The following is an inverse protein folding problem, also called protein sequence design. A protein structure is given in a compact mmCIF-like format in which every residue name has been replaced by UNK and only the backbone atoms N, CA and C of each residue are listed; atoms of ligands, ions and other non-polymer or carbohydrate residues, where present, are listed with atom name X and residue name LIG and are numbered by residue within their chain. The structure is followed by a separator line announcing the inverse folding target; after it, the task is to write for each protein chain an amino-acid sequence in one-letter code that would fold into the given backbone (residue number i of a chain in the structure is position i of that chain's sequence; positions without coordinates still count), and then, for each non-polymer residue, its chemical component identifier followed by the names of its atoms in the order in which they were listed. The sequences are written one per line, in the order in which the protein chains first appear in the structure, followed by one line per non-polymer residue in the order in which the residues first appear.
data_IF_119459785781
#
_entry.id   IF_119459785781
#
_cell.length_a   1.000
_cell.length_b   1.000
_cell.length_c   1.000
_cell.angle_alpha   90.00
_cell.angle_beta   90.00
_cell.angle_gamma   90.00
#
_symmetry.space_group_name_H-M   'P 1'
#
loop_
_entity.id
_entity.type
_entity.pdbx_description
1 polymer ?
#
# COMPACT_ATOMS: atom_id res chain seq x y z
N UNK A 1 28.77 -2.13 -10.61
CA UNK A 1 29.36 -0.84 -10.41
C UNK A 1 29.56 -0.53 -8.93
N UNK A 2 30.83 -0.89 -8.34
CA UNK A 2 30.92 -0.33 -7.33
C UNK A 2 30.78 0.65 -6.59
N UNK A 3 30.64 1.25 -5.44
CA UNK A 3 29.63 1.92 -4.74
C UNK A 3 30.51 3.12 -4.20
N UNK A 4 32.06 2.91 -4.84
CA UNK A 4 32.88 3.96 -4.26
C UNK A 4 33.71 4.75 -5.23
N UNK A 5 32.88 4.39 -6.79
CA UNK A 5 33.21 5.35 -7.84
C UNK A 5 32.67 6.27 -7.97
N UNK A 6 32.85 7.33 -7.03
CA UNK A 6 32.26 8.72 -7.64
C UNK A 6 32.68 9.47 -8.78
N UNK A 7 32.07 9.26 -9.71
CA UNK A 7 32.20 9.64 -11.00
C UNK A 7 32.31 11.14 -11.09
N UNK A 8 33.59 11.65 -11.33
CA UNK A 8 34.07 13.26 -11.09
C UNK A 8 32.92 13.91 -11.33
N UNK A 9 32.44 13.63 -12.51
CA UNK A 9 31.46 15.10 -13.21
C UNK A 9 29.85 14.81 -12.08
N UNK A 10 29.67 13.45 -12.22
CA UNK A 10 28.17 13.67 -11.11
C UNK A 10 28.75 14.46 -9.53
N UNK A 11 30.01 14.32 -9.21
CA UNK A 11 30.15 14.83 -7.99
C UNK A 11 29.93 16.17 -8.28
N UNK A 12 31.04 16.82 -9.09
CA UNK A 12 31.13 18.27 -9.82
C UNK A 12 29.42 18.52 -9.51
N UNK A 13 28.95 18.10 -10.57
CA UNK A 13 27.29 18.63 -10.79
C UNK A 13 26.82 18.70 -9.63
N UNK A 14 26.74 17.31 -8.37
CA UNK A 14 26.33 17.20 -7.36
C UNK A 14 26.73 18.03 -5.96
N UNK A 15 28.26 19.18 -6.35
CA UNK A 15 28.29 19.81 -5.36
C UNK A 15 27.93 21.31 -5.78
N UNK A 16 28.08 21.22 -7.32
CA UNK A 16 27.28 22.87 -7.75
C UNK A 16 25.82 22.79 -7.44
N UNK A 17 25.02 21.86 -7.52
CA UNK A 17 23.37 22.15 -7.50
C UNK A 17 22.97 22.51 -5.72
N UNK A 18 24.13 21.33 -5.32
CA UNK A 18 24.00 21.30 -3.34
C UNK A 18 24.75 23.13 -3.34
N UNK A 19 25.67 23.67 -3.61
CA UNK A 19 26.20 24.53 -2.94
C UNK A 19 25.24 25.94 -3.31
N UNK A 20 24.20 25.59 -4.13
CA UNK A 20 22.89 26.98 -4.16
C UNK A 20 22.25 26.70 -3.18
N UNK A 21 22.67 28.63 -2.28
CA UNK A 21 22.23 28.55 -0.72
C UNK A 21 21.02 29.80 -1.16
N UNK A 22 20.18 29.72 -0.22
CA UNK A 22 18.79 30.42 -0.55
C UNK A 22 18.80 31.09 0.80
N UNK A 23 18.59 32.49 0.70
CA UNK A 23 18.66 33.48 2.25
C UNK A 23 16.87 33.33 2.12
N UNK A 24 16.93 32.84 3.51
CA UNK A 24 15.76 32.70 3.99
C UNK A 24 15.54 33.11 5.49
N UNK A 25 14.91 34.06 5.61
CA UNK A 25 14.38 35.34 6.85
C UNK A 25 16.17 36.09 7.21
N UNK A 26 15.68 36.22 8.71
CA UNK A 26 16.74 37.09 9.04
C UNK A 26 18.36 36.34 9.60
N UNK A 27 18.44 35.17 9.41
CA UNK A 27 19.85 34.51 9.59
C UNK A 27 20.03 33.39 9.06
N UNK A 28 20.42 32.89 7.82
CA UNK A 28 20.96 32.05 7.67
C UNK A 28 21.22 31.18 5.69
N UNK A 29 22.27 31.13 5.43
CA UNK A 29 22.48 30.59 3.86
C UNK A 29 22.00 29.32 4.22
N UNK A 30 21.02 28.18 4.01
CA UNK A 30 20.68 27.44 3.68
C UNK A 30 20.52 26.52 2.33
N UNK A 31 20.93 25.73 2.04
CA UNK A 31 20.95 24.91 0.86
C UNK A 31 19.55 24.66 0.29
N UNK A 32 18.74 24.85 -0.56
CA UNK A 32 17.98 24.20 -1.66
C UNK A 32 17.53 22.89 -1.41
N UNK A 33 18.13 22.07 -1.14
CA UNK A 33 18.06 20.55 -1.33
C UNK A 33 17.50 20.56 0.35
N UNK A 34 18.70 21.20 1.37
CA UNK A 34 17.87 21.35 2.81
C UNK A 34 16.55 21.64 2.95
N UNK A 35 16.06 22.93 2.27
CA UNK A 35 14.23 23.36 2.62
C UNK A 35 13.47 21.98 1.59
N UNK A 36 13.86 21.58 0.35
CA UNK A 36 13.07 20.44 -0.12
C UNK A 36 13.12 19.77 0.78
N UNK A 37 14.22 19.06 1.36
CA UNK A 37 14.11 17.74 2.48
C UNK A 37 12.84 17.79 3.27
N UNK A 38 13.19 19.35 4.16
CA UNK A 38 12.59 19.66 5.47
C UNK A 38 10.88 19.80 5.07
N UNK A 39 10.25 20.27 3.70
CA UNK A 39 9.48 20.60 3.12
C UNK A 39 8.48 19.08 3.31
N UNK A 40 9.43 18.28 2.16
CA UNK A 40 8.86 16.76 2.26
C UNK A 40 8.94 16.30 3.47
N UNK A 41 9.47 16.16 4.59
CA UNK A 41 9.39 15.50 5.72
C UNK A 41 7.97 16.38 6.45
N UNK A 42 7.88 17.58 5.95
CA UNK A 42 6.80 17.97 6.69
C UNK A 42 5.28 17.55 6.08
N UNK A 43 5.77 17.18 4.77
CA UNK A 43 4.37 16.95 4.37
C UNK A 43 4.21 15.41 4.47
N UNK A 44 4.92 14.36 4.65
CA UNK A 44 5.39 12.96 5.24
C UNK A 44 4.49 12.91 6.34
N UNK A 45 5.08 13.97 7.52
CA UNK A 45 4.18 13.47 9.06
C UNK A 45 2.99 13.90 8.79
N UNK A 46 2.79 14.99 7.84
CA UNK A 46 0.78 15.50 8.04
C UNK A 46 0.53 14.28 7.32
N UNK A 47 0.51 13.60 6.51
CA UNK A 47 0.22 12.76 5.79
C UNK A 47 -0.54 11.59 6.68
N UNK A 48 1.16 11.09 7.25
CA UNK A 48 0.78 10.09 8.14
C UNK A 48 -0.11 9.97 9.40
N UNK A 49 0.26 11.35 10.10
CA UNK A 49 -0.70 11.97 10.77
C UNK A 49 -2.35 11.53 10.22
N UNK A 50 -2.92 12.34 9.37
CA UNK A 50 -4.19 12.53 8.63
C UNK A 50 -4.49 10.93 8.37
N UNK A 51 -3.88 10.29 7.81
CA UNK A 51 -3.82 8.24 7.49
C UNK A 51 -3.85 7.93 8.78
N UNK A 52 -3.99 8.21 10.07
CA UNK A 52 -4.17 7.72 11.19
C UNK A 52 -5.67 8.21 11.52
N UNK A 53 -6.27 8.96 10.87
CA UNK A 53 -7.64 9.31 10.94
C UNK A 53 -8.57 8.64 10.11
N UNK A 54 -9.68 8.06 10.64
CA UNK A 54 -10.39 6.46 9.34
C UNK A 54 -10.53 7.60 8.83
N UNK A 55 -11.87 8.67 8.97
CA UNK A 55 -12.42 9.01 8.03
C UNK A 55 -11.42 10.10 6.98
N UNK A 56 -10.37 9.97 6.87
CA UNK A 56 -9.28 10.48 5.89
C UNK A 56 -8.94 9.56 5.46
N UNK A 57 -8.36 8.33 6.08
CA UNK A 57 -7.89 7.07 5.39
C UNK A 57 -9.11 6.47 4.86
N UNK A 58 -10.40 6.51 4.95
CA UNK A 58 -11.12 5.45 4.35
C UNK A 58 -11.76 4.66 5.30
N UNK A 59 -12.55 4.25 5.51
CA UNK A 59 -13.51 2.87 6.58
C UNK A 59 -13.27 1.71 5.74
N UNK A 60 -13.13 1.08 4.29
CA UNK A 60 -12.67 0.35 3.55
C UNK A 60 -11.21 0.03 3.38
N UNK A 61 -9.95 1.06 4.26
CA UNK A 61 -8.50 0.82 4.05
C UNK A 61 -8.28 -0.84 4.93
N UNK A 62 -7.62 -1.64 4.71
CA UNK A 62 -7.39 -2.86 5.07
C UNK A 62 -5.90 -2.33 6.31
N UNK A 63 -6.64 -2.11 7.31
CA UNK A 63 -5.24 -1.86 8.14
C UNK A 63 -4.04 -3.55 8.11
N UNK A 64 -2.95 -3.20 7.98
CA UNK A 64 -2.08 -4.49 8.15
C UNK A 64 -0.92 -3.45 9.14
N UNK A 65 -0.29 -4.49 9.40
CA UNK A 65 1.14 -4.15 10.20
C UNK A 65 1.91 -4.47 9.60
N UNK A 66 3.22 -4.17 10.27
CA UNK A 66 4.72 -4.41 9.92
C UNK A 66 5.13 -5.63 10.55
N UNK A 67 6.40 -6.13 10.61
CA UNK A 67 7.00 -7.56 11.31
C UNK A 67 7.14 -6.88 13.09
N UNK A 68 6.78 -5.79 13.39
CA UNK A 68 6.83 -5.40 14.80
C UNK A 68 5.44 -5.35 15.43
N UNK A 69 4.49 -5.68 14.78
CA UNK A 69 3.34 -5.71 14.66
C UNK A 69 2.85 -4.06 14.90
N UNK A 70 3.89 -2.78 13.94
CA UNK A 70 3.44 -1.34 13.71
C UNK A 70 2.54 -1.23 13.16
N UNK A 71 1.58 -0.74 13.41
CA UNK A 71 0.61 0.34 11.58
C UNK A 71 1.41 0.18 10.67
N UNK A 72 0.87 -0.47 9.60
CA UNK A 72 2.15 0.32 8.54
C UNK A 72 1.05 1.99 8.20
N UNK A 73 2.51 2.65 8.09
CA UNK A 73 1.88 4.22 7.18
C UNK A 73 2.52 4.38 5.88
N UNK A 74 1.98 5.32 5.84
CA UNK A 74 2.74 5.75 4.24
C UNK A 74 3.70 6.00 3.83
N UNK A 75 4.19 5.79 2.93
CA UNK A 75 5.91 6.05 2.25
C UNK A 75 5.80 6.41 0.94
N UNK A 76 6.68 7.29 0.49
CA UNK A 76 6.26 7.92 -0.91
C UNK A 76 7.47 7.85 -1.66
N UNK A 77 8.75 6.92 -1.32
CA UNK A 77 9.79 6.36 -1.84
C UNK A 77 9.66 5.20 -2.35
N UNK A 78 10.47 4.85 -3.47
CA UNK A 78 10.79 3.24 -3.48
C UNK A 78 9.32 2.37 -3.63
N UNK A 79 8.22 3.07 -3.95
CA UNK A 79 7.17 2.31 -4.27
C UNK A 79 6.25 2.01 -2.68
N UNK A 80 6.34 3.02 -2.02
CA UNK A 80 6.07 2.89 -0.74
C UNK A 80 5.60 1.61 0.01
N UNK A 81 5.02 2.07 0.98
CA UNK A 81 4.93 0.96 2.44
C UNK A 81 4.27 -0.29 1.95
N UNK A 82 3.20 -0.13 0.95
CA UNK A 82 3.25 -1.51 0.32
C UNK A 82 3.59 -2.12 -0.86
N UNK A 83 3.48 -1.59 -2.16
CA UNK A 83 4.08 -1.88 -3.72
C UNK A 83 5.19 -2.48 -3.63
N UNK A 84 5.98 -1.71 -2.27
CA UNK A 84 7.57 -2.08 -2.33
C UNK A 84 7.41 -3.93 -2.01
N UNK A 85 6.61 -4.25 -1.05
CA UNK A 85 6.52 -5.33 -0.09
C UNK A 85 5.66 -6.73 -1.42
N UNK A 86 4.96 -6.08 -2.33
CA UNK A 86 3.91 -6.81 -3.20
C UNK A 86 5.55 -7.04 -4.21
N UNK A 87 6.48 -8.39 -4.10
CA UNK A 87 7.12 -8.83 -5.56
C UNK A 87 6.72 -9.49 -6.08
N UNK A 88 5.57 -9.68 -7.03
CA UNK A 88 4.52 -10.72 -7.26
C UNK A 88 3.79 -9.85 -9.38
N UNK A 89 3.49 -11.08 -9.74
CA UNK A 89 2.56 -10.61 -11.25
C UNK A 89 1.53 -9.62 -11.16
N UNK A 90 1.70 -8.78 -12.21
CA UNK A 90 0.49 -7.17 -11.88
C UNK A 90 -1.01 -8.10 -11.31
N UNK A 91 -1.14 -9.28 -11.60
CA UNK A 91 -2.22 -9.93 -11.47
C UNK A 91 -2.16 -10.13 -10.02
N UNK A 92 -1.36 -10.62 -9.76
CA UNK A 92 -1.49 -10.66 -8.29
C UNK A 92 -0.99 -9.69 -6.75
N UNK A 93 -1.11 -8.35 -7.77
CA UNK A 93 -0.60 -7.04 -7.02
C UNK A 93 -2.21 -6.32 -7.00
N UNK A 94 -2.33 -6.21 -8.69
CA UNK A 94 -3.97 -5.96 -8.40
C UNK A 94 -4.73 -6.77 -7.54
N UNK A 95 -4.96 -8.19 -7.24
CA UNK A 95 -5.88 -8.74 -5.87
C UNK A 95 -5.84 -7.87 -4.74
N UNK A 96 -4.03 -7.76 -4.49
CA UNK A 96 -3.57 -7.29 -3.20
C UNK A 96 -4.33 -5.96 -2.97
N UNK A 97 -3.72 -5.14 -4.04
CA UNK A 97 -4.60 -4.05 -4.10
C UNK A 97 -5.88 -3.41 -4.02
N UNK A 98 -6.85 -4.15 -4.16
CA UNK A 98 -8.44 -4.69 -4.50
C UNK A 98 -8.58 -5.00 -3.07
N UNK A 99 -8.02 -5.93 -2.42
CA UNK A 99 -7.73 -6.54 -1.32
C UNK A 99 -7.70 -5.23 0.23
N UNK A 100 -6.83 -4.72 -0.07
CA UNK A 100 -6.53 -3.29 0.70
C UNK A 100 -7.27 -2.31 0.61
N UNK A 101 -7.43 -1.91 -0.40
CA UNK A 101 -8.33 -0.87 -1.17
C UNK A 101 -10.08 -1.04 -0.81
N UNK A 102 -10.11 -2.08 -0.66
CA UNK A 102 -11.30 -2.80 -0.31
C UNK A 102 -12.60 -2.47 -1.44
N UNK A 103 -11.81 -2.46 -2.99
CA UNK A 103 -12.19 -2.53 -4.45
C UNK A 103 -12.44 -4.33 -4.89
N UNK A 104 -12.15 -4.58 -4.13
CA UNK A 104 -12.98 -6.30 -4.42
C UNK A 104 -13.70 -6.64 -5.21
N UNK A 105 -14.50 -7.37 -6.22
CA UNK A 105 -15.39 -7.17 -6.54
C UNK A 105 -16.10 -8.43 -5.57
N UNK A 106 -16.42 -8.10 -4.54
CA UNK A 106 -16.90 -8.88 -3.48
C UNK A 106 -17.94 -9.19 -3.20
N UNK A 107 -18.87 -9.44 -2.13
CA UNK A 107 -20.57 -9.31 -2.11
C UNK A 107 -20.59 -7.29 -1.38
N UNK A 108 -19.75 -7.01 -0.53
CA UNK A 108 -19.55 -6.07 0.11
C UNK A 108 -19.45 -4.85 -0.68
N UNK A 109 -18.75 -4.77 -1.74
CA UNK A 109 -18.41 -4.05 -2.81
C UNK A 109 -20.06 -4.13 -3.85
N UNK A 110 -20.73 -5.68 -4.47
CA UNK A 110 -21.43 -5.46 -5.08
C UNK A 110 -22.79 -4.46 -4.16
N UNK A 111 -23.26 -4.70 -2.79
CA UNK A 111 -23.97 -3.94 -2.50
C UNK A 111 -24.26 -2.42 -2.43
N UNK A 112 -22.63 -1.68 -3.07
CA UNK A 112 -23.16 -0.52 -3.06
C UNK A 112 -22.50 0.17 -4.42
N UNK A 113 -22.20 -0.67 -5.07
CA UNK A 113 -21.97 -0.23 -6.82
C UNK A 113 -22.37 -1.18 -7.67
N UNK A 114 -23.14 -2.22 -7.06
CA UNK A 114 -23.93 -3.51 -8.38
C UNK A 114 -25.16 -3.70 -7.44
N UNK A 115 -26.34 -3.26 -7.08
CA UNK A 115 -27.30 -3.83 -6.62
C UNK A 115 -28.17 -5.19 -6.77
N UNK A 116 -27.79 -5.66 -8.28
CA UNK A 116 -28.52 -6.80 -8.90
C UNK A 116 -27.66 -7.74 -8.90
N UNK A 117 -26.06 -7.64 -8.41
CA UNK A 117 -25.62 -8.63 -8.96
C UNK A 117 -25.36 -9.36 -6.89
N UNK A 118 -25.13 -10.94 -7.34
CA UNK A 118 -24.93 -11.51 -5.87
C UNK A 118 -24.64 -10.85 -5.08
N UNK A 119 -24.72 -10.77 -3.72
CA UNK A 119 -23.76 -11.00 -2.34
C UNK A 119 -23.46 -11.39 -1.25
N UNK A 120 -24.36 -12.39 -1.65
CA UNK A 120 -23.93 -14.00 -0.65
C UNK A 120 -22.39 -14.60 -1.72
N UNK A 121 -22.30 -14.90 0.06
CA UNK A 121 -20.41 -16.13 -0.74
C UNK A 121 -21.27 -17.06 -1.40
N UNK A 122 -20.22 -18.11 -2.19
CA UNK A 122 -20.54 -19.14 -2.51
C UNK A 122 -20.68 -20.27 -1.25
N UNK A 123 -20.07 -19.85 -0.48
CA UNK A 123 -19.72 -20.86 0.67
C UNK A 123 -20.86 -20.51 1.69
N UNK A 124 -22.23 -19.89 1.51
CA UNK A 124 -23.32 -20.17 1.87
C UNK A 124 -23.33 -18.55 3.20
N UNK A 125 -22.27 -17.97 3.03
CA UNK A 125 -22.45 -16.64 4.25
C UNK A 125 -23.20 -15.42 3.53
N UNK A 126 -24.13 -15.01 4.62
CA UNK A 126 -25.21 -13.94 3.53
C UNK A 126 -24.81 -12.86 3.03
N UNK A 127 -23.38 -12.35 3.33
CA UNK A 127 -22.76 -11.25 2.73
C UNK A 127 -21.62 -11.91 2.70
N UNK A 128 -21.03 -11.88 1.53
CA UNK A 128 -19.32 -12.10 0.72
C UNK A 128 -18.30 -10.44 1.66
N UNK A 129 -17.76 -10.76 2.73
CA UNK A 129 -16.97 -9.41 3.03
C UNK A 129 -15.46 -9.94 3.35
N UNK A 130 -14.49 -8.87 3.35
CA UNK A 130 -13.38 -8.95 3.69
C UNK A 130 -13.11 -9.69 4.56
N UNK A 131 -13.06 -9.22 5.82
CA UNK A 131 -13.16 -9.98 6.70
C UNK A 131 -13.56 -11.77 7.08
N UNK A 132 -14.78 -12.15 6.41
CA UNK A 132 -15.02 -13.22 6.37
C UNK A 132 -14.21 -13.99 5.31
N UNK A 133 -13.88 -13.40 3.86
CA UNK A 133 -12.66 -13.81 3.07
C UNK A 133 -11.45 -14.40 3.92
N UNK A 134 -10.63 -13.49 4.50
CA UNK A 134 -9.64 -13.48 5.48
C UNK A 134 -9.49 -14.21 6.50
N UNK A 135 -10.58 -14.17 7.29
CA UNK A 135 -10.90 -14.93 8.55
C UNK A 135 -11.80 -16.24 8.81
N UNK A 136 -12.71 -16.32 8.04
CA UNK A 136 -13.45 -17.38 8.25
C UNK A 136 -14.25 -18.30 6.74
N UNK A 137 -13.78 -18.01 6.06
CA UNK A 137 -14.38 -18.25 4.20
C UNK A 137 -14.50 -19.97 4.41
N UNK A 138 -14.88 -20.72 4.29
CA UNK A 138 -14.39 -22.51 4.36
C UNK A 138 -13.83 -22.50 2.51
N UNK A 139 -14.31 -21.47 1.94
CA UNK A 139 -13.23 -21.49 0.36
C UNK A 139 -11.72 -21.46 0.48
N UNK A 140 -11.00 -21.10 1.04
CA UNK A 140 -9.92 -20.35 1.45
C UNK A 140 -9.15 -20.93 2.62
N UNK A 141 -7.68 -21.36 2.45
CA UNK A 141 -7.16 -21.64 3.70
C UNK A 141 -6.45 -20.77 4.75
N UNK A 142 -5.88 -20.80 5.55
CA UNK A 142 -4.48 -20.45 6.06
C UNK A 142 -5.32 -18.99 6.70
N UNK A 143 -6.21 -18.75 7.11
CA UNK A 143 -6.86 -17.39 7.54
C UNK A 143 -6.00 -16.92 8.55
N UNK A 144 -6.30 -15.52 8.46
CA UNK A 144 -5.27 -14.33 9.21
C UNK A 144 -6.46 -14.09 10.61
N UNK A 145 -5.81 -14.04 11.27
CA UNK A 145 -6.28 -13.05 12.77
C UNK A 145 -5.78 -11.79 12.71
N UNK A 146 -6.42 -11.03 13.28
CA UNK A 146 -6.49 -9.67 13.44
C UNK A 146 -5.05 -9.49 14.35
N UNK A 147 -4.36 -8.64 14.95
CA UNK A 147 -3.95 -7.78 13.53
C UNK A 147 -3.33 -8.75 12.15
N UNK A 148 -3.64 -8.10 11.19
CA UNK A 148 -2.95 -8.80 10.03
C UNK A 148 -1.79 -8.29 9.61
N UNK A 149 -0.79 -9.05 9.62
CA UNK A 149 0.87 -8.67 9.17
C UNK A 149 0.82 -8.41 7.50
N UNK A 150 1.36 -7.39 6.95
CA UNK A 150 2.02 -7.22 5.81
C UNK A 150 2.17 -8.94 4.97
N UNK A 151 2.90 -9.80 5.98
CA UNK A 151 3.88 -11.07 5.15
C UNK A 151 2.34 -11.89 5.27
N UNK A 152 1.85 -12.06 6.75
CA UNK A 152 0.77 -13.09 6.55
C UNK A 152 -0.37 -13.00 5.30
N UNK A 153 -0.64 -11.70 5.33
CA UNK A 153 -1.27 -10.97 3.99
C UNK A 153 -1.08 -11.34 2.71
N UNK A 154 0.35 -11.52 2.55
CA UNK A 154 1.21 -12.04 1.47
C UNK A 154 0.48 -13.18 0.87
N UNK A 155 1.09 -13.93 2.18
CA UNK A 155 1.24 -15.53 1.63
C UNK A 155 -0.16 -16.22 1.94
N UNK A 156 -1.23 -15.44 2.32
CA UNK A 156 -2.65 -15.69 2.36
C UNK A 156 -2.83 -15.31 0.62
N UNK A 157 -2.99 -14.63 0.05
CA UNK A 157 -3.30 -14.03 -1.06
C UNK A 157 -2.22 -14.81 -2.55
N UNK A 158 -0.79 -15.26 -1.76
CA UNK A 158 -0.40 -16.43 -2.52
C UNK A 158 -1.16 -17.94 -2.53
N UNK A 159 -1.77 -18.19 -1.38
CA UNK A 159 -2.04 -19.28 -1.22
C UNK A 159 -4.05 -19.96 -1.36
N UNK A 160 -4.52 -18.64 -1.81
CA UNK A 160 -5.73 -18.15 -2.17
C UNK A 160 -5.74 -17.79 -3.36
N UNK A 161 -5.31 -17.63 -4.91
CA UNK A 161 -4.84 -17.54 -5.92
C UNK A 161 -6.34 -16.72 -6.24
N UNK A 162 -7.60 -17.41 -6.03
CA UNK A 162 -8.92 -16.57 -6.30
C UNK A 162 -9.55 -15.67 -5.19
N UNK A 163 -9.26 -15.61 -4.49
CA UNK A 163 -8.95 -14.04 -2.90
C UNK A 163 -9.24 -13.24 -3.52
N UNK A 164 -10.25 -12.26 -3.95
CA UNK A 164 -10.34 -10.76 -4.57
C UNK A 164 -10.10 -10.94 -6.05
N UNK A 165 -10.19 -11.57 -6.78
CA UNK A 165 -10.05 -12.07 -7.73
C UNK A 165 -11.32 -11.45 -8.34
N UNK A 166 -11.89 -10.91 -10.46
CA UNK A 166 -12.97 -11.41 -10.54
C UNK A 166 -13.28 -12.42 -11.03
N UNK A 167 -14.57 -13.15 -11.02
CA UNK A 167 -15.06 -14.59 -11.19
C UNK A 167 -14.87 -15.06 -12.43
N UNK A 168 -14.16 -14.11 -13.54
CA UNK A 168 -13.62 -14.51 -15.10
C UNK A 168 -12.43 -13.87 -15.07
N UNK A 169 -11.41 -13.56 -14.92
CA UNK A 169 -10.11 -13.05 -15.13
C UNK A 169 -9.53 -14.01 -16.39
N UNK A 170 -9.48 -14.03 -17.51
CA UNK A 170 -9.46 -15.09 -18.33
C UNK A 170 -7.60 -15.28 -17.65
N UNK A 171 -7.18 -16.29 -18.09
CA UNK A 171 -5.56 -16.26 -17.87
C UNK A 171 -4.85 -15.86 -18.43
N UNK A 172 -4.40 -14.95 -17.71
CA UNK A 172 -2.84 -14.17 -18.30
C UNK A 172 -3.55 -12.43 -18.27
N UNK A 173 -4.88 -12.03 -18.03
CA UNK A 173 -5.13 -10.60 -18.00
C UNK A 173 -4.81 -10.16 -16.53
N UNK A 174 -3.41 -9.44 -15.98
CA UNK A 174 -3.18 -9.15 -14.97
C UNK A 174 -2.50 -7.95 -14.99
#
# INVERSE_FOLDING_TARGET
VPSKEEWRCHKEAHDFASDLKVSVGTHALTSLNYLHAQSTKKCLDHWTTLFGVPSFRGNQFLELTDRLDKPMKPKYTGGGAWLSRLQGSPGFTARCCRAILGHAPIGSFATRFFPHQPTSCPCGAVLETRPHILGYCDRFTDHLKSPISMTNFIDFMKMNPTAFAFKSAPSGIG
#
